data_IF_881755107454
#
_entry.id   IF_881755107454
#
_cell.length_a   1.000
_cell.length_b   1.000
_cell.length_c   1.000
_cell.angle_alpha   90.00
_cell.angle_beta   90.00
_cell.angle_gamma   90.00
#
_symmetry.space_group_name_H-M   'P 1'
#
loop_
_entity.id
_entity.type
_entity.pdbx_description
1 polymer ?
#
# COMPACT_ATOMS: atom_id res chain seq x y z
N UNK A 1 2.02 -15.27 21.06
CA UNK A 1 1.44 -14.34 19.59
C UNK A 1 2.69 -13.70 19.33
N UNK A 2 2.79 -14.18 17.86
CA UNK A 2 4.08 -13.20 17.14
C UNK A 2 4.17 -11.97 17.46
N UNK A 3 4.58 -11.00 16.85
CA UNK A 3 5.04 -9.77 17.36
C UNK A 3 4.53 -8.95 16.04
N UNK A 4 3.55 -7.91 15.77
CA UNK A 4 3.07 -8.18 14.30
C UNK A 4 4.41 -7.46 13.57
N UNK A 5 4.30 -7.34 12.25
CA UNK A 5 5.32 -6.88 11.83
C UNK A 5 5.14 -5.67 11.40
N UNK A 6 3.26 -4.76 11.16
CA UNK A 6 3.59 -3.52 11.58
C UNK A 6 2.66 -3.37 13.00
N UNK A 7 2.95 -2.47 13.39
CA UNK A 7 2.22 -2.18 14.89
C UNK A 7 1.98 -0.22 14.74
N UNK A 8 0.67 0.48 14.58
CA UNK A 8 0.74 1.52 15.29
C UNK A 8 -0.42 1.80 16.10
N UNK A 9 0.05 2.55 16.74
CA UNK A 9 -0.26 2.67 18.44
C UNK A 9 -0.56 4.39 18.45
N UNK A 10 -1.80 4.64 18.84
CA UNK A 10 -2.30 6.01 18.66
C UNK A 10 -1.78 6.75 18.23
N UNK A 11 -1.77 6.87 16.65
CA UNK A 11 -1.24 7.73 15.70
C UNK A 11 -2.36 9.01 15.64
N UNK A 12 -2.08 9.88 15.98
CA UNK A 12 -2.19 10.87 15.35
C UNK A 12 -1.93 11.98 14.09
N UNK A 13 -2.56 12.34 13.58
CA UNK A 13 -1.70 13.51 12.58
C UNK A 13 -2.22 14.77 12.04
N UNK A 14 -1.82 15.94 11.92
CA UNK A 14 -2.66 17.15 11.82
C UNK A 14 -2.14 18.14 10.37
N UNK A 15 -2.93 18.46 9.82
CA UNK A 15 -3.09 19.57 8.68
C UNK A 15 -3.36 21.17 9.25
N UNK A 16 -1.86 21.61 10.31
CA UNK A 16 -2.21 22.62 10.60
C UNK A 16 -3.27 22.61 12.10
N UNK A 17 -4.36 23.29 12.48
CA UNK A 17 -5.52 22.80 13.33
C UNK A 17 -6.31 21.47 13.23
N UNK A 18 -6.18 20.85 11.84
CA UNK A 18 -7.23 20.11 11.47
C UNK A 18 -6.41 18.64 11.75
N UNK A 19 -7.39 17.83 12.66
CA UNK A 19 -6.74 16.60 13.18
C UNK A 19 -6.91 15.86 11.71
N UNK A 20 -6.14 15.10 10.84
CA UNK A 20 -6.99 14.35 9.98
C UNK A 20 -6.85 12.78 10.45
N UNK A 21 -6.45 12.15 11.30
CA UNK A 21 -5.91 10.91 12.42
C UNK A 21 -5.93 11.16 13.54
N UNK A 22 -6.38 10.77 14.28
CA UNK A 22 -6.54 10.83 15.89
C UNK A 22 -6.75 9.95 16.23
N UNK A 23 -5.41 9.72 17.40
CA UNK A 23 -5.51 7.79 18.33
C UNK A 23 -5.58 7.10 17.19
N UNK A 24 -5.65 6.36 16.09
CA UNK A 24 -5.89 4.94 15.32
C UNK A 24 -4.22 4.07 16.04
N UNK A 25 -4.87 2.73 16.23
CA UNK A 25 -4.32 1.99 16.39
C UNK A 25 -4.19 0.49 15.70
N UNK A 26 -3.75 -0.03 15.16
CA UNK A 26 -3.67 -1.43 15.17
C UNK A 26 -3.03 -2.27 14.46
N UNK A 27 -2.67 -3.64 14.48
CA UNK A 27 -1.43 -4.51 14.10
C UNK A 27 -1.53 -5.22 12.56
N UNK A 28 -0.59 -5.13 12.39
CA UNK A 28 -0.87 -6.22 11.14
C UNK A 28 0.67 -7.09 10.87
N UNK A 29 0.29 -8.59 10.67
CA UNK A 29 1.07 -9.84 11.27
C UNK A 29 1.62 -10.05 9.93
N UNK A 30 2.85 -10.61 9.63
CA UNK A 30 3.68 -11.04 8.49
C UNK A 30 2.67 -12.25 7.71
N UNK A 31 2.45 -11.71 6.50
CA UNK A 31 1.93 -12.18 5.28
C UNK A 31 0.18 -12.07 5.46
N UNK A 32 0.04 -11.17 6.36
CA UNK A 32 -1.58 -10.93 6.56
C UNK A 32 -1.76 -9.94 5.54
N UNK A 33 -3.27 -9.50 5.19
CA UNK A 33 -3.68 -8.79 4.12
C UNK A 33 -4.83 -7.55 4.95
N UNK A 34 -4.32 -6.41 5.32
CA UNK A 34 -5.62 -6.00 6.39
C UNK A 34 -6.06 -4.16 5.40
N UNK A 35 -7.27 -4.47 5.36
CA UNK A 35 -7.90 -3.68 4.77
C UNK A 35 -8.10 -2.51 5.67
N UNK A 36 -7.95 -1.08 4.98
CA UNK A 36 -8.55 0.20 5.52
C UNK A 36 -9.69 0.65 5.23
N UNK A 37 -10.69 1.15 5.60
CA UNK A 37 -11.66 1.71 4.69
C UNK A 37 -12.48 2.35 5.51
N UNK A 38 -13.37 3.31 5.10
CA UNK A 38 -13.97 4.51 5.42
C UNK A 38 -14.17 5.94 4.04
N UNK A 39 -14.89 6.84 4.29
CA UNK A 39 -15.33 7.43 3.83
C UNK A 39 -13.96 8.71 2.64
N UNK A 40 -14.24 9.28 1.96
CA UNK A 40 -13.56 10.35 1.45
C UNK A 40 -13.07 11.56 2.56
N UNK A 41 -12.34 11.54 2.62
CA UNK A 41 -11.55 12.36 4.15
C UNK A 41 -11.78 11.92 5.41
N UNK A 42 -11.98 10.77 5.41
CA UNK A 42 -12.10 9.84 6.83
C UNK A 42 -10.44 9.71 7.35
N UNK A 43 -9.48 9.99 6.40
CA UNK A 43 -7.84 10.09 7.14
C UNK A 43 -7.12 9.39 6.38
N UNK A 44 -7.55 8.28 5.65
CA UNK A 44 -6.82 6.89 5.17
C UNK A 44 -5.73 7.42 4.28
N UNK A 45 -5.57 7.74 3.32
CA UNK A 45 -4.22 8.54 3.03
C UNK A 45 -3.02 9.45 3.66
N UNK A 46 -3.76 9.87 4.60
CA UNK A 46 -2.97 10.42 5.52
C UNK A 46 -2.34 9.42 6.37
N UNK A 47 -2.69 8.81 6.61
CA UNK A 47 -2.61 7.60 7.84
C UNK A 47 -1.42 7.08 7.48
N UNK A 48 -1.67 6.23 5.56
CA UNK A 48 -0.46 6.14 4.87
C UNK A 48 0.99 7.08 4.90
N UNK A 49 0.58 8.21 4.50
CA UNK A 49 1.67 9.02 4.38
C UNK A 49 2.17 9.29 5.95
N UNK A 50 1.68 9.28 7.05
CA UNK A 50 2.40 9.05 8.30
C UNK A 50 3.25 7.94 8.67
N UNK A 51 2.52 6.43 8.09
CA UNK A 51 3.57 5.15 7.98
C UNK A 51 4.89 5.73 7.41
N UNK A 52 4.59 6.40 5.95
CA UNK A 52 5.91 6.49 5.31
C UNK A 52 6.68 7.41 5.15
N UNK A 53 6.38 8.40 6.25
CA UNK A 53 7.21 9.44 6.58
C UNK A 53 7.07 10.61 5.72
N UNK A 54 6.27 10.48 5.25
CA UNK A 54 5.48 11.81 3.81
C UNK A 54 5.11 12.42 4.64
N UNK A 55 4.45 12.18 5.90
CA UNK A 55 3.72 13.17 6.63
C UNK A 55 3.95 13.49 8.27
N UNK A 56 4.39 13.98 8.91
CA UNK A 56 4.53 14.13 10.11
C UNK A 56 3.61 13.45 11.25
N UNK A 57 3.54 12.59 11.86
CA UNK A 57 2.84 12.37 13.20
C UNK A 57 3.05 13.42 13.80
N UNK A 58 1.54 14.02 14.91
CA UNK A 58 1.71 14.75 15.76
C UNK A 58 2.23 14.25 17.33
N UNK A 59 1.16 12.97 17.11
CA UNK A 59 1.85 12.12 18.45
C UNK A 59 1.60 10.44 18.19
N UNK A 60 1.79 9.56 19.00
CA UNK A 60 1.87 8.46 18.47
C UNK A 60 3.05 7.85 17.86
N UNK A 61 3.09 6.03 17.97
CA UNK A 61 3.97 5.76 17.43
C UNK A 61 3.69 4.88 15.83
N UNK A 62 5.27 4.28 15.28
CA UNK A 62 4.73 3.25 14.25
C UNK A 62 6.26 2.52 14.61
N UNK A 63 6.25 1.11 14.35
CA UNK A 63 7.00 0.22 14.53
C UNK A 63 7.13 -0.55 13.10
N UNK A 64 7.67 -1.17 12.46
CA UNK A 64 8.05 -1.44 11.60
C UNK A 64 9.00 -3.18 11.76
N UNK A 65 8.78 -3.98 11.85
CA UNK A 65 9.90 -4.99 12.59
C UNK A 65 10.80 -5.12 13.48
N UNK A 66 9.84 -4.67 14.65
CA UNK A 66 10.20 -4.35 16.10
C UNK A 66 10.98 -2.59 15.80
N UNK A 67 11.20 -2.05 14.58
CA UNK A 67 11.97 -0.77 14.95
C UNK A 67 11.22 0.53 14.67
N UNK A 68 11.60 1.57 15.51
CA UNK A 68 10.72 2.62 15.06
C UNK A 68 10.76 3.46 14.09
N UNK A 69 9.26 4.26 13.72
CA UNK A 69 9.80 4.80 12.23
C UNK A 69 9.50 6.25 12.41
N UNK A 70 9.45 6.64 13.59
CA UNK A 70 8.95 8.24 13.78
C UNK A 70 10.67 9.13 13.69
N UNK A 71 10.77 10.00 13.02
CA UNK A 71 11.54 10.83 12.47
C UNK A 71 12.67 10.00 11.22
N UNK A 72 12.26 8.60 10.90
CA UNK A 72 12.86 8.32 10.05
C UNK A 72 12.70 8.88 8.40
N UNK A 73 13.36 9.12 7.65
CA UNK A 73 13.05 9.69 6.42
C UNK A 73 12.39 8.93 5.20
N UNK A 74 11.53 9.38 4.52
CA UNK A 74 10.56 7.89 3.51
C UNK A 74 11.49 7.81 2.81
N UNK A 75 12.46 8.15 2.37
CA UNK A 75 13.53 7.27 1.63
C UNK A 75 14.16 5.73 2.27
N UNK A 76 14.26 6.48 3.73
CA UNK A 76 15.44 5.72 4.39
C UNK A 76 14.11 4.45 5.08
N UNK A 77 12.60 4.55 5.16
CA UNK A 77 11.62 3.81 5.35
C UNK A 77 11.48 3.06 4.24
N UNK A 78 11.34 3.37 2.77
CA UNK A 78 11.25 2.76 1.58
C UNK A 78 12.89 1.44 1.55
N UNK A 79 13.45 1.72 1.93
CA UNK A 79 14.92 0.90 2.36
C UNK A 79 14.74 -0.23 3.59
N UNK A 80 14.30 0.30 4.28
CA UNK A 80 13.85 -0.21 5.69
C UNK A 80 12.68 -2.05 5.29
N UNK A 81 11.86 -1.61 4.32
CA UNK A 81 11.19 -2.70 3.36
C UNK A 81 9.69 -2.32 3.28
N UNK A 82 9.39 -0.99 3.79
CA UNK A 82 7.79 -0.56 3.21
C UNK A 82 7.89 0.66 2.02
N UNK A 83 6.77 -0.02 1.04
CA UNK A 83 6.45 0.30 -0.26
C UNK A 83 5.03 1.18 -0.11
N UNK A 84 4.95 1.94 -0.96
CA UNK A 84 3.69 2.69 -1.15
C UNK A 84 3.27 2.76 -2.54
N UNK A 85 2.09 2.39 -2.92
CA UNK A 85 1.47 3.00 -4.20
C UNK A 85 0.46 3.73 -3.91
N UNK A 86 0.48 5.03 -4.68
CA UNK A 86 0.03 5.70 -3.85
C UNK A 86 -1.38 6.03 -4.25
N UNK A 87 -2.81 6.84 -4.70
CA UNK A 87 -3.26 7.20 -5.09
C UNK A 87 -2.81 8.15 -6.12
N UNK A 88 -3.86 8.32 -7.56
CA UNK A 88 -3.46 8.80 -8.87
C UNK A 88 -1.96 8.14 -9.23
N UNK A 89 -1.08 6.47 -9.60
CA UNK A 89 -0.58 5.98 -9.49
C UNK A 89 1.14 6.83 -9.85
N UNK A 90 1.64 8.06 -9.73
CA UNK A 90 2.31 8.76 -9.81
C UNK A 90 4.03 8.36 -10.38
N UNK A 91 3.79 7.29 -11.83
CA UNK A 91 4.46 6.96 -12.76
C UNK A 91 5.15 8.30 -13.68
N UNK A 92 6.59 7.99 -13.94
CA UNK A 92 6.87 8.75 -14.69
C UNK A 92 6.73 9.47 -16.24
N UNK A 93 5.33 9.88 -16.41
CA UNK A 93 4.75 10.43 -17.72
C UNK A 93 5.63 9.81 -19.03
N UNK A 94 6.64 11.07 -19.01
CA UNK A 94 7.63 11.48 -19.85
C UNK A 94 8.54 9.61 -20.12
N UNK A 95 8.67 9.24 -19.49
CA UNK A 95 9.69 7.80 -19.63
C UNK A 95 8.26 6.74 -19.83
N UNK A 96 9.37 5.86 -20.80
CA UNK A 96 9.07 4.41 -21.22
C UNK A 96 8.48 3.13 -19.84
N UNK A 97 7.52 2.58 -19.98
CA UNK A 97 7.33 1.71 -18.90
C UNK A 97 8.44 0.84 -18.51
N UNK A 98 9.37 0.70 -19.76
CA UNK A 98 10.75 0.12 -19.03
C UNK A 98 11.82 0.86 -18.47
N UNK A 99 11.89 2.03 -19.18
CA UNK A 99 12.36 3.34 -18.31
C UNK A 99 11.86 3.44 -16.78
N UNK A 100 10.69 3.53 -16.55
CA UNK A 100 9.47 3.65 -14.80
C UNK A 100 10.52 2.64 -14.38
N UNK A 101 10.27 1.52 -14.37
CA UNK A 101 10.55 0.25 -14.09
C UNK A 101 12.29 0.01 -13.58
N UNK A 102 12.94 0.72 -14.21
CA UNK A 102 14.54 0.75 -14.61
C UNK A 102 14.74 1.87 -13.14
N UNK A 103 14.35 2.81 -13.45
CA UNK A 103 14.41 3.70 -12.48
C UNK A 103 14.36 3.38 -11.04
N UNK A 104 13.46 2.78 -10.86
CA UNK A 104 12.55 1.90 -9.56
C UNK A 104 14.33 1.19 -9.09
N UNK A 105 14.49 0.07 -10.20
CA UNK A 105 15.49 -0.96 -10.13
C UNK A 105 16.65 -0.81 -9.37
N UNK A 106 16.99 0.36 -9.94
CA UNK A 106 18.17 1.04 -10.15
C UNK A 106 18.42 1.75 -8.37
N UNK A 107 17.43 2.64 -8.01
CA UNK A 107 17.46 3.13 -7.04
C UNK A 107 17.59 2.27 -5.93
N UNK A 108 17.11 0.81 -5.74
CA UNK A 108 17.29 -0.07 -4.86
C UNK A 108 18.72 -0.60 -4.80
N UNK A 109 18.70 -1.12 -6.04
CA UNK A 109 20.30 -1.68 -6.08
C UNK A 109 21.57 -0.44 -5.08
N UNK A 110 21.43 0.74 -5.84
CA UNK A 110 22.75 1.17 -5.18
C UNK A 110 22.55 1.84 -3.60
N UNK A 111 22.00 1.18 -2.91
CA UNK A 111 21.52 1.27 -1.22
C UNK A 111 22.31 0.06 -0.25
N UNK A 112 22.30 -0.74 -1.03
CA UNK A 112 22.32 -2.10 -0.36
C UNK A 112 24.01 -2.48 0.05
N UNK A 113 24.48 -2.25 1.11
CA UNK A 113 25.71 -2.95 1.72
C UNK A 113 25.36 -4.35 2.32
N UNK A 114 25.89 -5.49 1.52
CA UNK A 114 25.29 -6.72 1.88
C UNK A 114 25.99 -7.30 0.45
N UNK A 115 26.47 -8.65 0.88
CA UNK A 115 26.54 -9.80 -0.36
C UNK A 115 24.96 -9.69 -0.66
N UNK A 116 25.30 -10.03 -2.26
CA UNK A 116 23.87 -9.82 -3.11
C UNK A 116 23.21 -10.88 -3.00
N UNK A 117 22.01 -10.68 -2.50
CA UNK A 117 20.84 -11.74 -2.16
C UNK A 117 20.12 -11.75 -3.18
N UNK A 118 19.61 -12.67 -3.93
CA UNK A 118 19.40 -12.80 -5.21
C UNK A 118 17.70 -11.85 -5.36
N UNK A 119 17.78 -10.94 -5.76
CA UNK A 119 16.35 -9.82 -6.34
C UNK A 119 15.68 -11.03 -6.06
N UNK A 120 14.30 -10.77 -5.13
CA UNK A 120 12.92 -11.38 -5.33
C UNK A 120 12.30 -10.87 -6.61
N UNK A 121 12.35 -9.48 -6.85
CA UNK A 121 11.52 -8.58 -7.58
C UNK A 121 12.68 -8.13 -8.92
N UNK A 122 12.40 -8.64 -9.86
CA UNK A 122 13.36 -8.10 -10.87
C UNK A 122 11.99 -7.46 -12.37
N UNK A 123 12.79 -6.68 -12.80
CA UNK A 123 12.04 -6.23 -14.35
C UNK A 123 10.97 -7.91 -14.80
N UNK A 124 11.71 -8.67 -15.00
CA UNK A 124 11.15 -9.95 -15.79
C UNK A 124 10.22 -10.05 -15.42
N UNK A 125 10.21 -10.57 -13.78
CA UNK A 125 9.16 -10.84 -12.61
C UNK A 125 8.05 -9.82 -12.93
N UNK A 126 8.11 -8.30 -12.84
CA UNK A 126 7.21 -7.54 -12.93
C UNK A 126 6.40 -7.50 -14.51
N UNK A 127 7.09 -8.35 -15.18
CA UNK A 127 6.69 -8.79 -16.66
C UNK A 127 5.71 -9.60 -16.89
N UNK A 128 6.05 -10.67 -16.04
CA UNK A 128 5.74 -12.25 -15.81
C UNK A 128 4.41 -11.66 -14.93
N UNK A 129 4.41 -10.81 -13.88
CA UNK A 129 3.02 -10.71 -13.25
C UNK A 129 2.05 -9.69 -14.18
N UNK A 130 2.76 -8.87 -14.97
CA UNK A 130 2.12 -8.00 -15.57
C UNK A 130 2.08 -8.38 -16.90
N UNK A 131 1.67 -9.01 -17.97
CA UNK A 131 2.21 -9.30 -19.42
C UNK A 131 1.86 -8.06 -20.31
N UNK A 132 0.83 -7.43 -20.28
CA UNK A 132 0.33 -6.20 -20.99
C UNK A 132 1.23 -5.02 -20.17
N UNK A 133 2.25 -4.85 -19.45
CA UNK A 133 3.00 -4.09 -19.55
C UNK A 133 4.52 -4.47 -20.65
N UNK A 134 4.58 -5.92 -20.89
CA UNK A 134 5.68 -6.18 -21.25
C UNK A 134 5.56 -5.96 -22.67
N UNK A 135 4.29 -6.07 -23.65
CA UNK A 135 3.57 -5.45 -24.54
C UNK A 135 3.62 -4.22 -24.77
N UNK A 136 3.82 -3.09 -24.02
CA UNK A 136 4.02 -1.81 -23.59
C UNK A 136 5.65 -1.29 -23.45
N UNK A 137 6.43 -2.15 -23.21
CA UNK A 137 7.26 -1.59 -22.88
C UNK A 137 8.62 -0.25 -23.18
N UNK A 138 8.15 -0.52 -24.23
CA UNK A 138 8.78 0.87 -25.14
C UNK A 138 7.31 1.62 -25.26
N UNK A 139 6.67 1.87 -24.83
CA UNK A 139 5.41 3.23 -25.17
C UNK A 139 5.48 3.82 -23.88
N UNK A 140 5.44 5.31 -23.89
CA UNK A 140 5.54 6.43 -22.97
C UNK A 140 4.33 6.13 -21.94
N UNK A 141 4.82 6.76 -20.45
CA UNK A 141 3.95 6.84 -19.57
C UNK A 141 2.34 7.25 -19.66
N UNK A 142 2.42 8.23 -20.75
CA UNK A 142 1.05 9.40 -20.70
C UNK A 142 0.70 8.25 -22.22
N UNK A 143 1.20 7.54 -22.54
CA UNK A 143 0.64 6.28 -23.96
C UNK A 143 -0.37 5.40 -23.60
N UNK A 144 -0.14 4.69 -22.43
CA UNK A 144 -0.58 3.77 -21.84
C UNK A 144 -1.85 3.60 -21.05
N UNK A 145 -2.47 2.74 -20.75
CA UNK A 145 -4.14 2.77 -20.72
C UNK A 145 -3.76 3.11 -18.82
N UNK A 146 -4.94 3.44 -18.24
CA UNK A 146 -4.86 3.73 -16.48
C UNK A 146 -4.93 2.83 -15.61
N UNK A 147 -5.27 1.40 -16.48
CA UNK A 147 -5.22 0.33 -15.97
C UNK A 147 -3.63 -0.41 -15.92
N UNK A 148 -2.84 -0.16 -17.03
CA UNK A 148 -1.33 -0.36 -17.06
C UNK A 148 -0.79 0.43 -16.49
N UNK A 149 -0.64 2.09 -16.29
CA UNK A 149 -0.16 2.66 -15.33
C UNK A 149 -0.62 2.36 -13.69
N UNK A 150 -1.90 1.51 -13.43
CA UNK A 150 -1.66 0.81 -12.23
C UNK A 150 -0.80 -0.18 -11.81
N UNK A 151 -1.10 -1.15 -12.83
CA UNK A 151 -0.06 -1.94 -12.75
C UNK A 151 1.92 -1.68 -12.99
N UNK A 152 1.58 -0.98 -13.88
CA UNK A 152 2.88 -0.17 -13.54
C UNK A 152 3.42 0.39 -12.59
N UNK A 153 2.61 1.46 -11.46
CA UNK A 153 3.11 1.47 -10.30
C UNK A 153 3.26 0.57 -8.94
N UNK A 154 2.63 -0.15 -9.41
CA UNK A 154 2.62 -1.56 -8.54
C UNK A 154 3.69 -2.25 -8.80
N UNK A 155 4.18 -2.62 -9.63
CA UNK A 155 5.51 -3.31 -10.38
C UNK A 155 6.87 -2.36 -10.30
N UNK A 156 6.51 -0.95 -9.69
CA UNK A 156 7.80 0.23 -9.66
C UNK A 156 8.29 0.06 -7.73
N UNK A 157 6.72 -0.36 -7.26
CA UNK A 157 6.65 -0.42 -5.85
C UNK A 157 7.46 -1.54 -5.42
N UNK A 158 7.04 -2.77 -6.05
CA UNK A 158 7.64 -4.47 -5.75
C UNK A 158 9.04 -3.93 -6.00
N UNK A 159 9.37 -3.88 -6.84
CA UNK A 159 11.22 -3.44 -7.31
C UNK A 159 11.83 -2.71 -6.34
N UNK A 160 11.10 -2.39 -5.83
CA UNK A 160 11.75 -1.63 -3.93
C UNK A 160 12.22 -3.26 -2.93
N UNK A 161 11.84 -4.07 -3.40
CA UNK A 161 11.47 -5.47 -2.37
C UNK A 161 11.26 -5.21 -0.89
N UNK A 162 9.90 -4.76 -1.02
CA UNK A 162 8.98 -4.32 0.23
C UNK A 162 8.76 -5.58 0.63
N UNK A 163 8.60 -5.30 1.90
CA UNK A 163 8.21 -6.83 2.84
C UNK A 163 6.85 -6.68 3.70
N UNK A 164 6.67 -4.98 3.37
CA UNK A 164 5.05 -4.62 3.56
C UNK A 164 4.45 -3.92 2.04
N UNK A 165 3.25 -3.88 1.58
CA UNK A 165 3.16 -3.17 0.53
C UNK A 165 1.75 -2.61 0.71
N UNK A 166 1.83 -0.90 0.76
CA UNK A 166 0.61 0.09 0.93
C UNK A 166 0.24 -0.17 -0.15
N UNK A 167 -1.02 0.05 -0.14
CA UNK A 167 -2.01 0.41 -1.31
C UNK A 167 -3.24 1.59 -1.64
N UNK A 168 -2.64 2.54 -1.59
CA UNK A 168 -3.73 3.74 -1.37
C UNK A 168 -4.64 3.73 -2.91
N UNK A 169 -5.89 3.24 -2.59
CA UNK A 169 -7.26 3.75 -3.68
C UNK A 169 -6.90 2.56 -4.93
N UNK A 170 -5.95 1.35 -5.27
CA UNK A 170 -5.59 1.20 -6.45
C UNK A 170 -6.65 0.61 -7.45
N UNK A 171 -7.74 0.35 -7.31
CA UNK A 171 -8.66 -0.11 -8.03
C UNK A 171 -9.37 1.21 -8.70
N UNK A 172 -9.43 2.36 -8.11
CA UNK A 172 -10.02 4.01 -8.32
C UNK A 172 -10.41 4.05 -9.97
N UNK A 173 -11.71 4.07 -10.62
CA UNK A 173 -11.05 4.60 -11.62
C UNK A 173 -10.92 3.57 -12.54
N UNK A 174 -10.74 2.17 -12.59
CA UNK A 174 -10.21 0.86 -13.23
C UNK A 174 -11.72 0.55 -13.64
N UNK A 175 -11.87 0.12 -15.07
CA UNK A 175 -13.10 -1.33 -15.47
C UNK A 175 -12.73 -2.55 -15.10
N UNK A 176 -13.90 -2.69 -14.44
CA UNK A 176 -13.88 -3.99 -13.94
C UNK A 176 -12.97 -5.37 -14.13
N UNK A 177 -12.74 -5.76 -15.48
CA UNK A 177 -12.00 -6.36 -15.72
C UNK A 177 -10.65 -6.09 -15.53
N UNK A 178 -9.66 -4.94 -15.44
CA UNK A 178 -8.64 -4.49 -15.01
C UNK A 178 -8.48 -4.63 -13.70
N UNK A 179 -9.16 -4.63 -12.64
CA UNK A 179 -9.50 -4.33 -10.90
C UNK A 179 -9.18 -5.83 -10.54
N UNK A 180 -9.86 -6.73 -11.13
CA UNK A 180 -10.09 -8.19 -11.92
C UNK A 180 -8.31 -8.83 -11.56
N UNK A 181 -7.85 -8.05 -13.20
CA UNK A 181 -6.41 -8.30 -12.63
C UNK A 181 -5.23 -7.81 -11.69
N UNK A 182 -5.65 -6.90 -11.66
CA UNK A 182 -4.86 -6.26 -10.37
C UNK A 182 -4.96 -7.36 -8.61
N UNK A 183 -6.18 -7.31 -8.74
CA UNK A 183 -6.51 -8.37 -7.52
C UNK A 183 -5.59 -9.66 -7.64
N UNK A 184 -5.90 -10.05 -8.91
CA UNK A 184 -5.09 -11.29 -9.08
C UNK A 184 -3.49 -11.66 -9.01
N UNK A 185 -3.18 -10.44 -9.50
CA UNK A 185 -1.65 -9.88 -8.80
C UNK A 185 -1.27 -9.69 -7.60
N UNK A 186 -2.08 -8.79 -6.34
CA UNK A 186 -2.27 -8.52 -5.51
C UNK A 186 -2.30 -10.29 -4.79
N UNK A 187 -2.95 -11.23 -4.71
CA UNK A 187 -3.51 -12.21 -4.23
C UNK A 187 -1.81 -13.26 -5.04
N UNK A 188 -2.00 -13.11 -6.06
CA UNK A 188 -0.20 -13.92 -6.27
C UNK A 188 0.97 -13.30 -5.21
N UNK A 189 0.88 -11.93 -5.34
CA UNK A 189 1.86 -11.26 -4.73
C UNK A 189 2.11 -11.76 -3.34
N UNK A 190 0.86 -11.85 -2.62
CA UNK A 190 0.31 -12.25 -0.87
C UNK A 190 0.72 -13.69 -0.45
N UNK A 191 0.40 -14.48 -1.63
CA UNK A 191 0.32 -16.13 -1.66
C UNK A 191 2.53 -16.41 -1.52
N UNK A 192 3.03 -15.42 -1.90
CA UNK A 192 4.43 -15.48 -1.63
C UNK A 192 4.91 -14.67 -0.03
N UNK A 193 4.12 -14.77 0.75
CA UNK A 193 4.49 -14.10 1.83
C UNK A 193 4.15 -12.69 1.91
N UNK A 194 3.84 -11.66 0.76
CA UNK A 194 4.18 -10.42 0.99
C UNK A 194 2.79 -9.93 2.14
N UNK A 195 2.88 -8.99 2.98
CA UNK A 195 1.88 -8.07 3.63
C UNK A 195 1.24 -7.08 3.27
N UNK A 196 0.17 -6.76 2.96
CA UNK A 196 -0.43 -6.34 2.62
C UNK A 196 -1.25 -4.92 3.36
N UNK A 197 -1.57 -3.36 3.01
CA UNK A 197 -2.20 -3.10 3.58
C UNK A 197 -2.83 -2.29 2.78
N UNK A 198 -4.00 -2.42 2.60
CA UNK A 198 -5.14 -1.03 1.50
C UNK A 198 -6.06 -0.81 1.74
N UNK A 199 -6.10 -0.07 1.14
CA UNK A 199 -7.14 1.10 1.45
C UNK A 199 -8.45 1.02 -0.14
N UNK A 200 -9.50 0.95 0.33
CA UNK A 200 -10.52 0.63 -0.87
C UNK A 200 -12.04 1.09 -0.35
N UNK A 201 -12.97 1.74 -1.08
CA UNK A 201 -14.24 1.99 -1.19
C UNK A 201 -14.73 0.76 -1.33
N UNK A 202 -14.76 0.28 -1.59
CA UNK A 202 -15.96 -1.04 -1.94
C UNK A 202 -15.92 -2.14 -0.84
N UNK A 203 -16.42 -2.02 -0.25
CA UNK A 203 -16.73 -2.70 1.22
C UNK A 203 -16.44 -4.50 0.71
N UNK A 204 -17.38 -4.85 0.26
CA UNK A 204 -17.67 -6.12 -0.55
C UNK A 204 -16.29 -6.90 -0.57
N UNK A 205 -15.64 -6.03 -1.81
CA UNK A 205 -14.08 -6.66 -2.44
C UNK A 205 -13.26 -6.29 -0.87
N UNK A 206 -13.14 -5.53 -0.14
CA UNK A 206 -12.16 -5.52 1.13
C UNK A 206 -12.81 -6.61 1.75
N UNK A 207 -13.35 -6.84 2.38
CA UNK A 207 -13.77 -7.56 3.61
C UNK A 207 -13.05 -9.26 2.53
N UNK A 208 -13.48 -9.58 1.69
CA UNK A 208 -13.61 -10.77 0.92
C UNK A 208 -12.03 -10.91 0.46
N UNK A 209 -11.28 -9.58 0.52
CA UNK A 209 -9.26 -10.02 0.16
C UNK A 209 -8.99 -9.92 1.38
N UNK A 210 -9.54 -9.10 2.34
CA UNK A 210 -8.66 -9.22 3.60
C UNK A 210 -8.69 -10.12 4.70
N UNK A 211 -7.48 -10.44 5.96
CA UNK A 211 -8.35 -11.33 7.04
C UNK A 211 -8.46 -10.75 7.72
N UNK A 212 -8.16 -8.94 7.98
CA UNK A 212 -8.63 -8.18 9.29
C UNK A 212 -9.07 -6.88 8.18
N UNK A 213 -9.67 -5.78 8.75
CA UNK A 213 -10.51 -4.94 8.74
C UNK A 213 -10.18 -3.74 9.66
N UNK A 214 -10.30 -2.17 9.08
CA UNK A 214 -10.34 -0.87 10.09
C UNK A 214 -10.82 0.25 9.67
N UNK A 215 -12.09 0.31 10.40
CA UNK A 215 -12.87 1.27 9.61
C UNK A 215 -13.24 2.48 9.98
N UNK A 216 -12.57 3.25 9.53
CA UNK A 216 -12.36 5.11 9.56
C UNK A 216 -13.73 5.82 9.41
N UNK A 217 -13.51 6.57 10.46
CA UNK A 217 -14.59 7.89 10.54
C UNK A 217 -14.42 8.36 11.30
N UNK A 218 -13.87 10.07 10.31
CA UNK A 218 -13.62 11.00 10.98
C UNK A 218 -12.11 11.32 11.78
N UNK A 219 -11.17 10.37 10.73
CA UNK A 219 -10.08 10.26 11.67
C UNK A 219 -9.97 9.15 12.77
N UNK A 220 -11.13 8.76 12.72
CA UNK A 220 -11.27 7.57 14.42
C UNK A 220 -11.17 6.55 14.13
N UNK A 221 -10.80 4.84 14.64
CA UNK A 221 -11.12 4.01 14.12
C UNK A 221 -12.50 3.74 14.88
N UNK A 222 -13.52 2.89 14.39
CA UNK A 222 -14.73 2.72 14.40
C UNK A 222 -15.05 1.26 14.45
N UNK A 223 -14.37 0.68 13.81
CA UNK A 223 -14.16 -0.88 13.85
C UNK A 223 -13.07 -1.47 13.74
N UNK A 224 -13.03 -2.41 14.30
CA UNK A 224 -11.46 -3.31 13.70
C UNK A 224 -11.62 -4.69 14.08
N UNK A 225 -11.25 -5.69 13.52
CA UNK A 225 -11.38 -6.76 13.87
C UNK A 225 -11.12 -7.93 12.16
N UNK A 226 -11.01 -9.71 12.16
CA UNK A 226 -11.09 -10.13 11.43
C UNK A 226 -12.44 -9.81 10.39
N UNK A 227 -11.58 -9.73 8.78
CA UNK A 227 -13.02 -9.95 7.80
C UNK A 227 -13.82 -10.22 8.20
N UNK A 228 -13.84 -11.74 8.16
CA UNK A 228 -14.85 -13.23 7.62
C UNK A 228 -15.88 -12.51 9.22
N UNK A 229 -15.64 -11.94 10.17
CA UNK A 229 -16.20 -12.00 11.39
C UNK A 229 -17.10 -10.45 11.10
N UNK A 230 -17.16 -9.86 10.02
CA UNK A 230 -18.12 -8.86 10.14
C UNK A 230 -18.71 -8.54 8.91
N UNK A 231 -20.11 -8.54 9.62
CA UNK A 231 -21.05 -8.31 8.51
C UNK A 231 -21.13 -6.93 8.08
N UNK A 232 -21.56 -6.97 6.29
CA UNK A 232 -21.82 -5.94 5.55
C UNK A 232 -22.46 -4.59 6.44
N UNK A 233 -23.57 -5.07 7.72
CA UNK A 233 -24.21 -4.43 8.24
C UNK A 233 -23.67 -3.57 9.12
N UNK A 234 -22.39 -4.23 9.54
CA UNK A 234 -21.65 -3.49 10.78
C UNK A 234 -21.13 -2.30 10.82
N UNK A 235 -20.27 -2.71 9.06
CA UNK A 235 -19.60 -2.09 8.72
C UNK A 235 -20.38 -0.87 7.72
N UNK A 236 -21.14 -0.71 7.56
CA UNK A 236 -21.83 0.41 7.33
C UNK A 236 -22.12 1.16 8.39
N UNK A 237 -22.66 0.44 9.33
CA UNK A 237 -22.98 1.46 10.44
C UNK A 237 -21.28 1.87 10.94
N UNK A 238 -20.25 1.57 11.16
CA UNK A 238 -19.37 1.88 11.46
C UNK A 238 -18.89 2.87 10.42
N UNK A 239 -18.92 2.99 8.86
CA UNK A 239 -18.57 3.17 7.82
C UNK A 239 -19.53 5.04 7.96
N UNK A 240 -20.54 5.02 8.39
CA UNK A 240 -21.74 6.08 8.47
C UNK A 240 -21.77 7.06 9.57
N UNK A 241 -21.45 6.22 10.70
CA UNK A 241 -21.58 6.88 12.02
C UNK A 241 -22.43 6.20 12.77
#
# INVERSE_FOLDING_TARGET
MAEPVLRVDGLTACYGQLQAVRGVSFGVEAGEALAVIGENGAGKTTLFHSICGLHGAASGHVVFDGEPLRGVPAHDIVRRGIALVPEGRRIFPSLSVDENLRVAEDQHGRGRRGPARARRWTRERVYELFPDLRAAARRGGHQISGGQQQMLAIGRALLSEPRLLLLDEVSLGLSPAIVKVVYQALAAIRAEGMTLVFVEQDVRKSLAFSDHVVCLHKGSVRLTGRSQAQSLDDVRRAYFG
#
